data_IF_017894335819
#
_entry.id   IF_017894335819
#
_cell.length_a   1.000
_cell.length_b   1.000
_cell.length_c   1.000
_cell.angle_alpha   90.00
_cell.angle_beta   90.00
_cell.angle_gamma   90.00
#
_symmetry.space_group_name_H-M   'P 1'
#
loop_
_entity.id
_entity.type
_entity.pdbx_description
1 polymer ?
#
# COMPACT_ATOMS: atom_id res chain seq x y z
N UNK A 1 3.51 34.00 -19.76
CA UNK A 1 4.07 32.78 -19.98
C UNK A 1 3.68 31.21 -19.61
N UNK A 2 2.82 30.94 -19.86
CA UNK A 2 1.55 29.74 -19.79
C UNK A 2 2.92 28.45 -19.51
N UNK A 3 3.32 27.75 -18.71
CA UNK A 3 3.89 26.63 -18.59
C UNK A 3 2.40 25.76 -18.65
N UNK A 4 2.37 24.90 -19.63
CA UNK A 4 1.78 23.82 -19.70
C UNK A 4 2.73 22.60 -19.23
N UNK A 5 2.17 22.24 -18.25
CA UNK A 5 2.35 21.23 -17.24
C UNK A 5 2.39 20.23 -18.40
N UNK A 6 3.19 19.62 -18.68
CA UNK A 6 3.62 18.28 -19.72
C UNK A 6 2.96 16.85 -18.82
N UNK A 7 1.86 16.56 -19.01
CA UNK A 7 1.97 15.42 -18.64
C UNK A 7 2.81 13.83 -18.56
N UNK A 8 3.10 13.92 -17.16
CA UNK A 8 4.89 13.54 -17.42
C UNK A 8 4.02 11.58 -17.26
N UNK A 9 3.73 11.39 -18.03
CA UNK A 9 4.59 9.82 -19.07
C UNK A 9 3.88 8.50 -18.21
N UNK A 10 2.42 8.69 -17.96
CA UNK A 10 1.89 7.36 -17.36
C UNK A 10 1.17 7.18 -18.81
N UNK A 11 1.94 5.93 -19.47
CA UNK A 11 0.97 5.71 -20.78
C UNK A 11 0.07 5.51 -20.32
N UNK A 12 -1.58 5.60 -20.93
CA UNK A 12 -2.77 5.52 -21.11
C UNK A 12 -2.94 4.24 -21.41
N UNK A 13 -2.16 2.98 -21.59
CA UNK A 13 -2.43 1.58 -21.53
C UNK A 13 -2.56 1.38 -20.10
N UNK A 14 -1.90 2.23 -19.38
CA UNK A 14 -1.89 1.00 -17.97
C UNK A 14 -2.67 2.28 -16.96
N UNK A 15 -3.95 2.61 -17.20
CA UNK A 15 -5.05 3.40 -16.53
C UNK A 15 -6.04 2.30 -17.07
N UNK A 16 -7.08 1.93 -15.74
CA UNK A 16 -8.00 0.96 -16.76
C UNK A 16 -9.40 1.81 -15.79
N UNK A 17 -10.48 1.82 -16.85
CA UNK A 17 -12.00 2.36 -16.19
C UNK A 17 -12.16 1.38 -15.13
N UNK A 18 -12.82 1.96 -14.00
CA UNK A 18 -13.67 0.80 -12.58
C UNK A 18 -14.07 -0.31 -12.95
N UNK A 19 -14.71 0.11 -14.04
CA UNK A 19 -16.11 -1.00 -14.95
C UNK A 19 -15.18 -2.15 -15.33
N UNK A 20 -13.65 -1.74 -15.75
CA UNK A 20 -12.85 -3.25 -16.26
C UNK A 20 -12.19 -4.31 -15.11
N UNK A 21 -12.94 -3.77 -14.02
CA UNK A 21 -12.73 -4.77 -12.97
C UNK A 21 -13.94 -5.89 -13.07
N UNK A 22 -14.65 -5.75 -13.92
CA UNK A 22 -16.14 -6.58 -14.07
C UNK A 22 -15.82 -7.66 -15.25
N UNK A 23 -14.18 -7.19 -15.76
CA UNK A 23 -13.98 -8.04 -16.94
C UNK A 23 -12.26 -8.57 -16.56
N UNK A 24 -11.92 -8.77 -15.57
CA UNK A 24 -10.53 -9.37 -14.99
C UNK A 24 -10.58 -10.76 -15.30
N UNK A 25 -9.62 -11.45 -15.80
CA UNK A 25 -9.56 -12.38 -16.59
C UNK A 25 -9.87 -13.48 -15.21
N UNK A 26 -9.31 -13.83 -14.09
CA UNK A 26 -9.84 -14.28 -13.53
C UNK A 26 -11.85 -14.10 -12.82
N UNK A 27 -12.52 -13.56 -12.87
CA UNK A 27 -13.96 -12.93 -13.35
C UNK A 27 -14.55 -13.71 -14.35
N UNK A 28 -14.04 -13.49 -15.37
CA UNK A 28 -14.50 -13.87 -16.85
C UNK A 28 -14.24 -15.56 -17.22
N UNK A 29 -13.10 -15.95 -16.97
CA UNK A 29 -12.64 -17.32 -17.43
C UNK A 29 -13.19 -18.45 -15.99
N UNK A 30 -13.63 -18.22 -14.58
CA UNK A 30 -13.48 -19.07 -13.27
C UNK A 30 -14.65 -18.50 -12.45
N UNK A 31 -14.64 -19.17 -11.22
CA UNK A 31 -15.79 -18.47 -10.66
C UNK A 31 -15.48 -17.56 -9.35
N UNK A 32 -14.67 -16.80 -9.56
CA UNK A 32 -14.08 -15.46 -8.94
C UNK A 32 -15.41 -14.33 -9.01
N UNK A 33 -15.69 -14.22 -7.63
CA UNK A 33 -16.58 -12.87 -7.54
C UNK A 33 -15.46 -11.56 -7.75
N UNK A 34 -15.70 -10.46 -8.17
CA UNK A 34 -14.80 -9.25 -8.13
C UNK A 34 -14.43 -9.28 -6.62
N UNK A 35 -15.37 -9.38 -5.46
CA UNK A 35 -14.74 -9.04 -4.03
C UNK A 35 -13.91 -10.15 -3.70
N UNK A 36 -14.00 -11.44 -4.48
CA UNK A 36 -13.10 -12.71 -4.07
C UNK A 36 -11.58 -11.94 -4.57
N UNK A 37 -11.61 -11.45 -6.45
CA UNK A 37 -10.44 -11.26 -6.72
C UNK A 37 -9.43 -9.92 -6.23
N UNK A 38 -10.47 -8.98 -5.63
CA UNK A 38 -9.50 -7.79 -4.98
C UNK A 38 -9.33 -8.11 -3.25
N UNK A 39 -10.00 -9.05 -2.53
CA UNK A 39 -9.11 -9.76 -1.34
C UNK A 39 -8.12 -10.29 -1.81
N UNK A 40 -7.95 -11.14 -2.68
CA UNK A 40 -6.99 -11.89 -3.18
C UNK A 40 -5.68 -11.03 -3.84
N UNK A 41 -5.92 -9.80 -4.30
CA UNK A 41 -5.09 -8.84 -4.55
C UNK A 41 -4.29 -8.39 -3.46
N UNK A 42 -5.32 -7.90 -2.57
CA UNK A 42 -4.84 -7.21 -1.02
C UNK A 42 -4.11 -8.17 -0.46
N UNK A 43 -4.28 -9.59 -0.53
CA UNK A 43 -3.31 -10.25 0.13
C UNK A 43 -2.33 -10.72 -0.76
N UNK A 44 -2.34 -10.92 -2.19
CA UNK A 44 -1.09 -10.69 -2.63
C UNK A 44 0.02 -9.81 -2.57
N UNK A 45 -0.42 -8.47 -2.80
CA UNK A 45 0.53 -7.43 -2.33
C UNK A 45 0.91 -7.41 -0.75
N UNK A 46 0.20 -7.67 0.44
CA UNK A 46 0.59 -7.82 1.63
C UNK A 46 2.08 -8.52 1.62
N UNK A 47 1.24 -9.71 1.14
CA UNK A 47 2.51 -10.71 0.90
C UNK A 47 3.84 -10.37 0.41
N UNK A 48 3.45 -9.44 -0.47
CA UNK A 48 4.98 -8.80 -1.19
C UNK A 48 5.73 -7.99 -0.43
N UNK A 49 4.65 -6.83 -0.05
CA UNK A 49 5.21 -5.88 1.28
C UNK A 49 6.13 -6.73 2.23
N UNK A 50 5.57 -7.81 2.85
CA UNK A 50 6.37 -8.88 3.76
C UNK A 50 7.67 -9.43 3.32
N UNK A 51 7.66 -9.68 1.88
CA UNK A 51 8.77 -10.19 1.18
C UNK A 51 9.78 -9.42 1.34
N UNK A 52 9.59 -8.11 0.31
CA UNK A 52 10.31 -7.06 0.16
C UNK A 52 10.99 -6.47 1.40
N UNK A 53 9.97 -6.04 2.89
CA UNK A 53 10.64 -5.84 3.74
C UNK A 53 11.56 -6.72 4.43
N UNK A 54 11.79 -7.65 4.02
CA UNK A 54 12.54 -8.76 4.61
C UNK A 54 13.72 -8.99 4.08
N UNK A 55 13.35 -8.91 2.65
CA UNK A 55 15.01 -8.54 2.31
C UNK A 55 16.33 -6.95 2.29
N UNK A 56 14.78 -6.21 2.89
CA UNK A 56 15.60 -4.72 3.16
C UNK A 56 15.27 -4.02 1.80
N UNK A 57 14.51 -3.67 0.71
CA UNK A 57 13.93 -3.36 -0.11
C UNK A 57 13.36 -1.79 0.53
N UNK A 58 13.89 -0.47 -0.69
CA UNK A 58 13.26 0.66 -0.14
C UNK A 58 12.11 0.28 -0.62
N UNK A 59 10.74 1.51 -0.16
CA UNK A 59 9.44 1.42 -0.13
C UNK A 59 8.98 1.59 -1.38
N UNK A 60 9.83 2.20 -2.33
CA UNK A 60 9.60 2.70 -3.60
C UNK A 60 9.75 1.49 -4.76
N UNK A 61 10.66 0.77 -4.42
CA UNK A 61 10.50 -0.23 -5.13
C UNK A 61 9.63 -1.68 -4.83
N UNK A 62 8.81 -1.68 -3.67
CA UNK A 62 7.93 -2.59 -3.17
C UNK A 62 6.53 -1.82 -4.28
N UNK A 63 6.16 -0.54 -4.18
CA UNK A 63 5.63 0.03 -4.43
C UNK A 63 5.29 -0.32 -6.00
N UNK A 64 6.25 0.45 -6.57
CA UNK A 64 6.66 -0.52 -8.23
C UNK A 64 6.08 -1.74 -8.05
N UNK A 65 6.93 -2.04 -7.51
CA UNK A 65 6.13 -4.19 -7.66
C UNK A 65 4.69 -4.68 -7.38
N UNK A 66 4.27 -3.64 -6.51
CA UNK A 66 2.35 -3.86 -6.43
C UNK A 66 2.16 -3.21 -7.40
N UNK A 67 2.42 -2.55 -8.32
CA UNK A 67 1.87 -2.05 -9.35
C UNK A 67 2.03 -3.00 -10.54
N UNK A 68 3.17 -3.23 -10.85
CA UNK A 68 3.30 -4.36 -11.88
C UNK A 68 2.65 -5.90 -11.30
N UNK A 69 2.27 -6.19 -10.26
CA UNK A 69 1.44 -6.80 -9.95
C UNK A 69 -0.30 -6.76 -9.99
N UNK A 70 -1.00 -5.56 -9.72
CA UNK A 70 -2.10 -5.09 -10.30
C UNK A 70 -2.09 -5.50 -11.53
N UNK A 71 -1.25 -5.02 -12.03
CA UNK A 71 -1.40 -4.93 -13.85
C UNK A 71 -1.36 -6.52 -14.96
N UNK A 72 -0.38 -7.32 -13.59
CA UNK A 72 -0.30 -8.22 -14.48
C UNK A 72 -1.84 -8.95 -14.46
N UNK A 73 -2.43 -8.91 -13.29
CA UNK A 73 -3.87 -9.96 -13.12
C UNK A 73 -4.51 -9.18 -13.93
N UNK A 74 -4.94 -7.95 -14.64
CA UNK A 74 -5.39 -7.49 -15.46
C UNK A 74 -5.83 -8.45 -17.28
N UNK A 75 -4.25 -9.15 -16.98
CA UNK A 75 -4.05 -9.69 -18.52
C UNK A 75 -4.46 -11.35 -17.90
N UNK A 76 -4.16 -11.83 -16.96
CA UNK A 76 -3.65 -13.56 -16.37
C UNK A 76 -4.87 -13.48 -15.45
N UNK A 77 -5.70 -15.20 -15.04
CA UNK A 77 -6.66 -15.27 -13.79
C UNK A 77 -5.58 -15.99 -13.30
N UNK A 78 -6.31 -15.68 -11.67
CA UNK A 78 -5.68 -16.35 -10.58
C UNK A 78 -5.35 -17.35 -10.16
N UNK A 79 -6.67 -18.01 -11.85
CA UNK A 79 -6.35 -19.30 -11.26
C UNK A 79 -5.28 -20.12 -11.86
N UNK A 80 -5.00 -19.93 -12.56
CA UNK A 80 -3.68 -20.22 -13.93
C UNK A 80 -2.60 -19.79 -12.92
N UNK A 81 -2.57 -18.53 -12.05
CA UNK A 81 -1.03 -17.60 -11.37
C UNK A 81 -1.64 -17.37 -10.03
N UNK A 82 -1.12 -17.94 -9.33
CA UNK A 82 -1.22 -17.96 -7.64
C UNK A 82 -0.50 -16.59 -7.13
N UNK A 83 -1.00 -15.83 -6.95
CA UNK A 83 -0.95 -14.55 -6.37
C UNK A 83 0.64 -14.45 -5.66
N UNK A 84 1.00 -15.14 -4.79
CA UNK A 84 2.07 -15.87 -3.90
C UNK A 84 3.55 -15.93 -4.92
N UNK A 85 3.01 -16.53 -5.61
CA UNK A 85 4.28 -16.85 -6.89
C UNK A 85 4.74 -15.44 -7.84
N UNK A 86 3.86 -14.98 -8.42
CA UNK A 86 3.81 -13.53 -8.96
C UNK A 86 3.94 -12.74 -8.72
N UNK A 87 3.54 -12.62 -6.81
CA UNK A 87 4.21 -11.20 -6.00
C UNK A 87 5.81 -11.87 -5.39
N UNK A 88 6.33 -12.77 -5.93
CA UNK A 88 8.06 -13.36 -5.66
C UNK A 88 8.53 -12.75 -7.11
N UNK A 89 7.29 -12.86 -8.14
CA UNK A 89 8.26 -12.84 -9.28
C UNK A 89 8.31 -11.15 -9.80
N UNK A 90 7.49 -10.14 -9.17
CA UNK A 90 7.44 -8.73 -9.08
C UNK A 90 8.91 -8.44 -7.77
N UNK A 91 9.05 -9.16 -6.93
CA UNK A 91 9.56 -8.46 -5.83
C UNK A 91 11.10 -8.81 -6.81
N UNK A 92 11.31 -9.84 -7.44
CA UNK A 92 12.87 -10.21 -8.21
C UNK A 92 12.93 -9.63 -9.05
N UNK A 93 12.21 -9.26 -10.16
CA UNK A 93 11.95 -8.17 -10.93
C UNK A 93 12.27 -6.75 -10.42
N UNK A 94 12.28 -6.01 -9.49
CA UNK A 94 11.84 -4.48 -8.98
C UNK A 94 13.69 -5.35 -7.93
N UNK A 95 14.02 -5.82 -7.53
CA UNK A 95 15.37 -6.02 -7.44
C UNK A 95 16.35 -5.68 -8.63
N UNK A 96 16.25 -5.88 -9.49
CA UNK A 96 16.88 -5.50 -10.86
C UNK A 96 16.46 -4.73 -11.58
N UNK A 97 15.16 -3.95 -11.82
CA UNK A 97 15.17 -2.82 -12.07
C UNK A 97 15.25 -1.50 -11.71
N UNK A 98 15.09 -1.33 -10.07
CA UNK A 98 15.29 -0.31 -9.47
C UNK A 98 16.55 -0.62 -8.19
N UNK A 99 17.75 -1.07 -9.23
CA UNK A 99 19.23 -0.78 -8.81
C UNK A 99 19.45 -1.96 -7.35
N UNK A 100 18.43 -2.93 -6.44
CA UNK A 100 18.33 -2.95 -5.59
C UNK A 100 19.70 -4.29 -4.89
N UNK A 101 19.92 -5.13 -5.99
CA UNK A 101 21.19 -5.78 -6.32
C UNK A 101 20.85 -6.92 -5.15
N UNK A 102 19.46 -7.93 -5.52
CA UNK A 102 19.17 -9.47 -4.70
C UNK A 102 19.44 -10.16 -4.85
N UNK A 103 20.45 -11.39 -4.86
CA UNK A 103 20.35 -12.36 -5.48
C UNK A 103 19.02 -13.13 -5.28
N UNK A 104 18.79 -13.98 -6.44
CA UNK A 104 17.45 -14.81 -6.75
C UNK A 104 17.23 -15.75 -5.72
N UNK A 105 18.46 -16.32 -5.04
CA UNK A 105 18.49 -17.35 -3.96
C UNK A 105 17.90 -16.91 -2.76
N UNK A 106 18.42 -15.53 -2.18
CA UNK A 106 17.98 -14.80 -1.08
C UNK A 106 16.17 -14.73 -1.04
N UNK A 107 15.86 -13.99 -2.53
CA UNK A 107 14.92 -14.18 -2.97
C UNK A 107 13.27 -15.13 -2.35
N UNK A 108 14.32 -16.21 -2.84
CA UNK A 108 13.78 -17.68 -3.06
C UNK A 108 13.78 -18.18 -1.21
N UNK A 109 14.56 -18.00 -0.99
CA UNK A 109 14.85 -18.07 0.67
C UNK A 109 13.81 -17.80 1.48
N UNK A 110 13.43 -15.98 1.46
CA UNK A 110 12.60 -15.30 2.15
C UNK A 110 11.60 -16.23 1.66
N UNK A 111 10.86 -16.10 0.53
CA UNK A 111 9.93 -16.55 -0.25
C UNK A 111 9.48 -18.10 0.58
N UNK A 112 10.23 -18.70 0.43
CA UNK A 112 10.20 -19.99 1.38
C UNK A 112 9.78 -20.15 2.94
N UNK A 113 10.73 -19.19 3.25
CA UNK A 113 10.43 -18.63 4.84
C UNK A 113 8.51 -18.08 4.88
N UNK A 114 8.39 -17.47 4.16
CA UNK A 114 7.05 -16.61 4.48
C UNK A 114 5.95 -17.69 4.34
N UNK A 115 6.09 -18.85 3.05
CA UNK A 115 5.14 -19.74 2.84
C UNK A 115 5.07 -20.79 3.70
N UNK A 116 6.16 -20.98 4.44
CA UNK A 116 6.04 -22.38 5.61
C UNK A 116 6.03 -21.57 6.86
N UNK A 117 6.46 -20.50 7.37
CA UNK A 117 6.60 -19.61 8.13
C UNK A 117 7.53 -20.17 9.33
N UNK A 118 8.70 -20.75 8.82
CA UNK A 118 10.12 -21.02 9.31
C UNK A 118 10.97 -19.85 9.25
N UNK A 119 11.71 -19.89 9.94
CA UNK A 119 12.43 -18.48 10.63
C UNK A 119 13.36 -18.94 8.86
N UNK A 120 14.11 -17.62 8.08
CA UNK A 120 14.54 -17.73 6.95
C UNK A 120 16.44 -18.56 7.56
N UNK A 121 16.29 -18.45 9.16
CA UNK A 121 17.96 -18.57 9.38
C UNK A 121 18.11 -19.76 9.05
N UNK A 122 16.84 -20.70 9.29
CA UNK A 122 16.70 -22.30 8.93
C UNK A 122 16.33 -22.75 7.98
N UNK A 123 16.24 -21.73 6.79
CA UNK A 123 16.16 -22.31 5.75
C UNK A 123 17.55 -22.40 4.90
N UNK A 124 17.83 -23.90 4.46
CA UNK A 124 19.23 -23.85 4.04
C UNK A 124 19.59 -23.26 2.99
N UNK A 125 20.87 -22.70 2.69
CA UNK A 125 20.99 -22.16 1.20
C UNK A 125 21.05 -22.84 -0.04
N UNK A 126 21.00 -24.07 0.51
CA UNK A 126 20.56 -25.66 -1.17
C UNK A 126 20.12 -26.70 -0.39
N UNK A 127 18.78 -26.12 -1.01
CA UNK A 127 17.74 -26.97 -0.58
C UNK A 127 16.58 -27.25 -1.70
N UNK A 128 16.60 -28.40 -2.24
CA UNK A 128 15.41 -28.86 -3.62
C UNK A 128 14.50 -28.15 -3.59
N UNK A 129 13.57 -27.38 -1.96
CA UNK A 129 12.31 -26.52 -2.36
C UNK A 129 13.04 -25.04 -2.88
N UNK A 130 14.30 -24.48 -2.26
CA UNK A 130 14.55 -23.23 -2.33
C UNK A 130 15.60 -23.39 -4.28
N UNK A 131 15.79 -24.61 -4.54
CA UNK A 131 15.88 -24.67 -5.81
C UNK A 131 14.89 -24.57 -7.00
N UNK A 132 13.40 -24.61 -6.21
CA UNK A 132 12.48 -25.37 -7.19
C UNK A 132 11.63 -23.88 -7.14
N UNK A 133 11.91 -22.96 -5.74
CA UNK A 133 11.12 -21.73 -5.65
C UNK A 133 12.36 -20.70 -6.71
N UNK A 134 13.40 -21.21 -6.97
CA UNK A 134 14.70 -20.03 -7.89
C UNK A 134 13.57 -20.31 -9.14
N UNK A 135 13.97 -22.18 -9.71
CA UNK A 135 13.27 -21.98 -10.75
C UNK A 135 11.59 -21.52 -11.17
N UNK A 136 10.60 -21.36 -10.04
CA UNK A 136 9.53 -21.14 -10.29
C UNK A 136 9.45 -19.58 -10.64
N UNK A 137 10.19 -18.57 -9.00
CA UNK A 137 10.16 -17.39 -9.74
C UNK A 137 10.70 -16.88 -11.16
N UNK A 138 11.16 -17.76 -11.79
CA UNK A 138 12.45 -17.46 -13.10
C UNK A 138 11.15 -17.30 -14.01
N UNK A 139 10.23 -18.86 -14.03
CA UNK A 139 9.39 -18.87 -14.83
C UNK A 139 7.96 -17.69 -14.85
N UNK A 140 7.67 -17.65 -13.83
CA UNK A 140 6.95 -16.35 -13.98
C UNK A 140 7.14 -14.93 -14.29
N UNK A 141 8.45 -15.23 -13.71
CA UNK A 141 8.92 -14.04 -13.93
C UNK A 141 8.92 -13.22 -15.73
N UNK A 142 9.32 -14.60 -16.57
CA UNK A 142 9.40 -14.73 -17.89
C UNK A 142 8.48 -14.24 -18.73
N UNK A 143 6.48 -14.81 -17.66
CA UNK A 143 5.39 -14.18 -17.84
C UNK A 143 5.38 -12.99 -17.83
N UNK A 144 6.16 -12.89 -16.50
CA UNK A 144 5.44 -11.10 -15.76
C UNK A 144 6.10 -9.77 -17.17
N UNK A 145 7.10 -10.45 -17.60
CA UNK A 145 7.73 -9.34 -18.95
C UNK A 145 6.87 -9.16 -19.63
N UNK A 146 6.53 -10.41 -20.36
CA UNK A 146 5.68 -10.19 -21.39
C UNK A 146 3.71 -9.67 -21.24
N UNK A 147 3.63 -9.41 -19.29
CA UNK A 147 2.41 -9.29 -19.32
C UNK A 147 3.31 -7.63 -19.34
N UNK A 148 3.67 -7.42 -19.16
CA UNK A 148 3.50 -6.03 -18.68
C UNK A 148 4.56 -5.22 -19.97
N UNK A 149 4.24 -5.94 -21.08
CA UNK A 149 4.91 -5.50 -22.36
C UNK A 149 6.24 -4.35 -22.22
N UNK A 150 7.07 -5.31 -21.11
CA UNK A 150 8.72 -4.16 -20.85
C UNK A 150 8.35 -2.86 -20.45
N UNK A 151 7.23 -2.40 -19.98
CA UNK A 151 6.77 -1.08 -19.58
C UNK A 151 7.12 -1.13 -17.86
N UNK A 152 8.23 -0.87 -17.58
CA UNK A 152 8.66 -1.15 -16.01
C UNK A 152 8.13 0.18 -15.75
N UNK A 153 8.08 1.22 -15.71
CA UNK A 153 7.75 2.79 -15.34
C UNK A 153 6.60 2.97 -14.73
N UNK A 154 6.60 3.45 -13.48
CA UNK A 154 5.63 3.44 -12.61
C UNK A 154 5.78 5.13 -11.71
N UNK A 155 4.85 5.76 -11.46
CA UNK A 155 4.84 6.84 -10.50
C UNK A 155 4.22 6.61 -9.56
N UNK A 156 4.62 6.61 -8.42
CA UNK A 156 3.85 6.62 -7.21
C UNK A 156 3.22 7.84 -6.46
N UNK A 157 2.13 7.61 -5.86
CA UNK A 157 1.06 8.54 -5.36
C UNK A 157 1.80 9.08 -4.21
N UNK A 158 3.70 8.23 -3.61
CA UNK A 158 3.81 8.92 -2.14
C UNK A 158 4.96 10.39 -3.04
N UNK A 159 5.16 10.21 -4.41
CA UNK A 159 6.58 11.09 -4.88
C UNK A 159 5.66 12.55 -4.84
N UNK A 160 4.30 12.42 -5.28
CA UNK A 160 3.40 13.60 -5.66
C UNK A 160 3.04 13.91 -4.37
N UNK A 161 2.71 13.27 -3.00
CA UNK A 161 2.57 13.67 -1.75
C UNK A 161 3.87 14.39 -1.18
N UNK A 162 5.51 14.20 -1.59
CA UNK A 162 6.20 15.04 -1.14
C UNK A 162 6.37 16.50 -1.62
N UNK A 163 5.58 16.44 -3.10
CA UNK A 163 5.37 17.44 -3.85
C UNK A 163 4.67 18.77 -2.83
N UNK A 164 3.42 17.72 -2.70
CA UNK A 164 2.53 18.84 -2.01
C UNK A 164 2.51 19.08 -0.77
N UNK A 165 3.71 18.32 0.09
CA UNK A 165 3.54 18.63 1.41
C UNK A 165 5.06 19.35 2.00
N UNK A 166 5.91 19.30 0.38
CA UNK A 166 6.60 20.78 0.54
C UNK A 166 5.77 22.01 -0.03
N UNK A 167 5.12 21.99 -1.01
CA UNK A 167 4.63 23.29 -1.73
C UNK A 167 3.40 23.51 -0.59
N UNK A 168 2.63 23.13 -0.02
CA UNK A 168 1.71 23.26 1.12
C UNK A 168 2.11 23.27 2.48
N UNK A 169 1.48 24.13 3.58
CA UNK A 169 1.49 24.27 5.26
C UNK A 169 0.67 23.28 5.94
N UNK A 170 1.06 22.32 5.51
CA UNK A 170 0.26 21.18 5.85
C UNK A 170 1.26 20.69 7.78
N UNK A 171 -0.02 20.16 8.32
CA UNK A 171 0.40 19.83 9.61
C UNK A 171 1.21 18.26 9.49
N UNK A 172 2.23 18.04 10.23
CA UNK A 172 3.15 16.82 10.37
C UNK A 172 1.91 15.38 10.46
N UNK A 173 0.48 15.64 11.20
CA UNK A 173 -0.34 14.50 11.37
C UNK A 173 -0.96 14.31 10.02
N UNK A 174 -1.36 14.83 9.28
CA UNK A 174 -1.94 15.48 8.32
C UNK A 174 -1.11 14.47 7.23
N UNK A 175 0.36 14.84 7.15
CA UNK A 175 1.42 14.16 6.08
C UNK A 175 1.57 12.64 6.41
N UNK A 176 1.60 11.96 7.50
CA UNK A 176 2.10 10.69 8.34
C UNK A 176 0.78 10.13 8.02
N UNK A 177 -0.86 10.66 7.81
CA UNK A 177 -2.10 9.79 7.96
C UNK A 177 -2.07 9.68 6.10
N UNK A 178 -1.94 10.81 5.37
CA UNK A 178 -1.79 10.73 3.59
C UNK A 178 -0.66 9.52 3.31
N UNK A 179 0.34 9.63 3.98
CA UNK A 179 1.74 8.74 3.79
C UNK A 179 0.89 7.26 4.00
N UNK A 180 0.70 6.98 5.26
CA UNK A 180 -0.21 5.54 5.32
C UNK A 180 -1.06 5.27 4.76
N UNK A 181 -2.39 6.62 4.12
CA UNK A 181 -2.92 6.22 3.65
C UNK A 181 -2.91 5.92 1.99
N UNK A 182 -1.57 6.45 1.27
CA UNK A 182 -1.36 6.21 0.12
C UNK A 182 -0.21 5.05 0.28
N UNK A 183 0.01 4.29 1.31
CA UNK A 183 0.48 3.11 1.25
C UNK A 183 -0.03 1.92 1.15
N UNK A 184 -1.59 2.01 1.91
CA UNK A 184 -2.73 1.20 1.83
C UNK A 184 -3.08 1.17 0.82
N UNK A 185 -3.47 2.03 -0.38
CA UNK A 185 -3.52 2.46 -1.26
C UNK A 185 -3.40 1.12 -2.21
N UNK A 186 -1.95 0.80 -2.57
CA UNK A 186 -1.44 -0.12 -3.16
C UNK A 186 -2.02 -1.63 -2.56
N UNK A 187 -3.02 -2.05 -1.77
CA UNK A 187 -3.44 -2.81 -1.63
C UNK A 187 -5.10 -2.92 -2.40
N UNK A 188 -5.06 -1.90 -2.98
CA UNK A 188 -6.39 -2.11 -3.68
C UNK A 188 -6.11 -1.76 -5.22
N UNK A 189 -6.57 -1.58 -6.58
CA UNK A 189 -6.16 -1.74 -8.00
C UNK A 189 -6.34 -0.10 -7.89
N UNK A 190 -6.38 0.71 -7.17
CA UNK A 190 -6.13 2.34 -7.35
C UNK A 190 -5.05 2.60 -8.31
N UNK A 191 -3.54 2.03 -7.80
CA UNK A 191 -2.57 2.52 -8.74
C UNK A 191 -2.62 1.65 -10.20
N UNK A 192 -3.71 1.07 -10.98
CA UNK A 192 -4.06 0.94 -12.33
C UNK A 192 -5.32 1.71 -12.45
N UNK A 193 -5.87 2.21 -11.74
CA UNK A 193 -7.43 3.02 -11.92
C UNK A 193 -7.15 4.09 -11.90
N UNK A 194 -6.60 4.78 -11.40
CA UNK A 194 -6.41 6.50 -11.81
C UNK A 194 -4.95 7.06 -11.70
N UNK A 195 -4.56 8.20 -12.05
CA UNK A 195 -3.55 9.03 -12.27
C UNK A 195 -2.66 9.24 -10.72
N UNK A 196 -1.85 9.06 -10.49
CA UNK A 196 -0.97 9.13 -9.04
C UNK A 196 -1.41 10.60 -8.59
N UNK A 197 -1.54 11.83 -9.36
CA UNK A 197 -2.34 13.14 -8.79
C UNK A 197 -3.67 12.63 -7.94
N UNK A 198 -4.33 12.18 -8.91
CA UNK A 198 -5.80 11.67 -7.74
C UNK A 198 -5.55 10.93 -6.78
N UNK A 199 -4.77 10.06 -6.53
CA UNK A 199 -4.51 9.17 -5.20
C UNK A 199 -4.25 9.89 -4.55
N UNK A 200 -3.38 10.82 -4.96
CA UNK A 200 -2.37 11.59 -3.33
C UNK A 200 -3.22 12.56 -3.27
N UNK A 201 -4.04 13.24 -4.01
CA UNK A 201 -5.27 14.14 -3.39
C UNK A 201 -6.80 13.35 -2.93
N UNK A 202 -6.84 12.04 -2.97
CA UNK A 202 -7.49 11.32 -2.02
C UNK A 202 -7.33 11.04 -0.42
N UNK A 203 -5.89 10.44 -0.81
CA UNK A 203 -4.84 10.42 0.52
C UNK A 203 -5.06 11.34 1.30
N UNK A 204 -4.76 13.13 1.17
CA UNK A 204 -4.64 13.88 1.77
C UNK A 204 -6.06 14.13 2.19
N UNK A 205 -7.06 14.10 1.46
CA UNK A 205 -8.22 14.46 1.97
C UNK A 205 -8.68 13.96 2.92
N UNK A 206 -8.90 12.56 2.95
CA UNK A 206 -9.15 11.90 3.48
C UNK A 206 -8.67 11.99 5.10
N UNK A 207 -6.88 11.83 4.85
CA UNK A 207 -6.14 12.43 5.71
C UNK A 207 -6.34 13.67 6.95
N UNK A 208 -6.53 14.62 6.28
CA UNK A 208 -7.50 15.73 7.14
C UNK A 208 -8.31 15.56 7.74
N UNK A 209 -9.78 15.19 6.50
CA UNK A 209 -10.86 14.21 7.16
C UNK A 209 -10.81 13.55 8.66
N UNK A 210 -9.50 12.84 8.44
CA UNK A 210 -9.22 11.60 9.62
C UNK A 210 -8.86 12.55 11.00
N UNK A 211 -7.53 13.64 10.45
CA UNK A 211 -6.88 14.75 11.08
C UNK A 211 -7.89 15.39 12.68
N UNK A 212 -8.94 16.24 11.83
CA UNK A 212 -10.01 17.08 11.99
C UNK A 212 -11.15 16.14 12.74
N UNK A 213 -11.16 15.23 12.59
CA UNK A 213 -12.20 14.55 13.30
C UNK A 213 -13.71 14.34 12.56
N UNK A 214 -14.73 13.40 12.97
CA UNK A 214 -15.60 12.98 12.74
C UNK A 214 -16.51 14.50 12.53
N UNK A 215 -16.96 15.49 13.41
CA UNK A 215 -16.95 16.59 13.54
C UNK A 215 -17.18 17.99 12.19
N UNK A 216 -15.69 17.46 11.67
CA UNK A 216 -15.66 18.48 10.53
C UNK A 216 -16.23 18.48 9.00
N UNK A 217 -15.87 19.51 8.60
CA UNK A 217 -16.30 19.08 7.22
C UNK A 217 -16.27 17.77 6.53
N UNK A 218 -17.66 17.45 5.62
CA UNK A 218 -17.92 16.32 4.99
C UNK A 218 -16.80 16.11 3.61
N UNK A 219 -16.40 14.50 3.69
CA UNK A 219 -16.01 14.83 2.13
C UNK A 219 -16.38 15.33 0.70
N UNK A 220 -17.86 15.29 0.66
CA UNK A 220 -18.45 16.16 -0.43
C UNK A 220 -17.89 17.94 -0.25
N UNK A 221 -18.02 18.27 1.38
CA UNK A 221 -17.98 19.46 0.91
C UNK A 221 -16.04 20.21 1.02
N UNK A 222 -15.25 19.06 1.20
CA UNK A 222 -13.79 19.35 0.74
C UNK A 222 -13.17 18.86 -0.63
N UNK A 223 -14.17 18.14 -1.72
CA UNK A 223 -14.03 18.06 -3.02
C UNK A 223 -14.80 19.47 -3.68
N UNK A 224 -15.51 20.06 -3.40
CA UNK A 224 -16.29 21.10 -3.56
C UNK A 224 -15.49 22.13 -4.42
N UNK A 225 -15.03 22.58 -5.34
CA UNK A 225 -14.92 23.46 -6.19
C UNK A 225 -15.39 25.11 -5.92
N UNK A 226 -16.37 25.16 -5.12
CA UNK A 226 -17.24 26.04 -4.30
C UNK A 226 -16.19 26.33 -2.96
N UNK A 227 -15.78 27.43 -2.96
CA UNK A 227 -15.25 27.51 -1.35
C UNK A 227 -16.28 28.06 -0.22
N UNK A 228 -16.38 27.73 0.82
CA UNK A 228 -17.73 27.58 1.55
C UNK A 228 -18.17 28.86 2.00
N UNK A 229 -17.46 29.97 1.98
CA UNK A 229 -17.60 31.28 1.99
C UNK A 229 -18.59 31.79 1.00
N UNK A 230 -18.50 31.40 0.21
CA UNK A 230 -19.13 31.59 -1.06
C UNK A 230 -20.84 32.53 -0.88
N UNK A 231 -21.65 31.70 0.15
CA UNK A 231 -22.69 31.65 0.66
C UNK A 231 -23.16 32.54 2.10
N UNK A 232 -22.60 32.94 2.64
CA UNK A 232 -22.81 33.59 4.51
C UNK A 232 -21.58 34.77 4.40
N UNK A 233 -21.83 35.83 4.92
CA UNK A 233 -21.17 37.29 5.78
C UNK A 233 -20.78 36.30 6.96
N UNK A 234 -19.57 35.72 7.18
CA UNK A 234 -19.10 35.26 8.79
C UNK A 234 -18.65 36.54 9.90
N UNK A 235 -18.73 36.69 10.60
CA UNK A 235 -18.84 38.16 11.22
C UNK A 235 -17.08 38.07 12.09
N UNK A 236 -16.21 39.31 12.05
CA UNK A 236 -14.36 39.28 12.07
C UNK A 236 -13.88 38.32 13.62
N UNK A 237 -14.86 37.55 14.13
CA UNK A 237 -13.94 37.25 15.16
C UNK A 237 -13.53 35.42 15.17
N UNK A 238 -14.13 34.98 14.10
CA UNK A 238 -13.71 33.47 13.56
C UNK A 238 -12.35 33.74 12.62
N UNK A 239 -11.31 33.20 13.24
CA UNK A 239 -9.94 32.94 12.17
C UNK A 239 -10.40 31.68 11.48
N UNK A 240 -10.90 32.07 10.25
CA UNK A 240 -10.93 30.68 9.23
C UNK A 240 -10.26 29.51 9.51
N UNK A 241 -10.83 28.16 9.89
CA UNK A 241 -9.95 26.99 9.73
C UNK A 241 -8.63 27.09 9.22
N UNK A 242 -7.85 26.84 9.15
CA UNK A 242 -6.20 26.56 8.50
C UNK A 242 -6.70 26.49 7.15
N UNK A 243 -5.40 26.70 6.20
CA UNK A 243 -6.02 26.48 4.63
C UNK A 243 -6.40 25.42 4.53
N UNK A 244 -7.42 25.03 4.10
CA UNK A 244 -8.04 23.60 3.84
C UNK A 244 -7.02 23.42 3.02
N UNK A 245 -6.47 22.05 3.44
CA UNK A 245 -5.15 21.29 2.57
C UNK A 245 -5.78 20.52 1.40
N UNK A 246 -7.08 20.23 1.52
CA UNK A 246 -7.85 19.30 0.84
C UNK A 246 -7.98 20.52 -0.71
N UNK A 247 -8.27 21.65 -0.22
CA UNK A 247 -8.77 22.63 -1.02
C UNK A 247 -7.53 22.94 -1.54
N UNK A 248 -6.42 23.38 -0.95
CA UNK A 248 -4.91 23.31 -1.47
C UNK A 248 -4.64 22.56 -2.61
N UNK A 249 -4.98 21.34 -2.42
CA UNK A 249 -4.31 19.85 -3.58
C UNK A 249 -5.04 20.07 -4.50
N UNK A 250 -6.35 20.28 -4.59
CA UNK A 250 -7.19 20.55 -5.69
C UNK A 250 -6.75 21.52 -6.58
N UNK A 251 -6.50 22.62 -5.86
CA UNK A 251 -6.24 24.15 -6.69
C UNK A 251 -4.48 24.00 -7.20
N UNK A 252 -3.79 23.46 -6.46
CA UNK A 252 -2.23 23.19 -6.63
C UNK A 252 -2.36 22.51 -8.13
N UNK A 253 -3.03 21.23 -8.19
CA UNK A 253 -3.09 20.49 -9.14
C UNK A 253 -4.18 21.28 -10.76
N UNK A 254 -4.98 22.03 -10.19
CA UNK A 254 -5.60 22.55 -10.95
C UNK A 254 -7.07 21.90 -11.28
N UNK A 255 -7.66 21.34 -11.25
CA UNK A 255 -8.01 19.81 -11.07
C UNK A 255 -9.61 20.47 -11.84
N UNK A 256 -10.30 19.64 -12.75
CA UNK A 256 -11.64 20.06 -13.13
C UNK A 256 -12.55 18.98 -12.70
N UNK A 257 -13.82 19.16 -13.13
CA UNK A 257 -14.85 18.34 -12.89
C UNK A 257 -14.87 16.97 -12.96
N UNK A 258 -13.89 16.22 -13.46
CA UNK A 258 -13.30 15.47 -14.21
C UNK A 258 -12.55 14.55 -13.43
N UNK A 259 -11.65 15.24 -12.69
CA UNK A 259 -10.58 14.92 -11.64
C UNK A 259 -11.41 14.91 -10.94
N UNK A 260 -12.22 15.81 -10.06
CA UNK A 260 -12.77 15.36 -8.28
C UNK A 260 -13.81 14.57 -8.36
N UNK A 261 -14.11 14.11 -9.68
CA UNK A 261 -14.89 12.70 -10.01
C UNK A 261 -13.78 11.32 -9.93
N UNK A 262 -13.10 11.59 -10.18
CA UNK A 262 -12.26 10.38 -10.14
C UNK A 262 -11.62 10.24 -8.53
N UNK A 263 -11.50 11.74 -7.97
CA UNK A 263 -10.75 11.64 -6.50
C UNK A 263 -12.20 11.74 -5.44
N UNK A 264 -13.53 11.52 -6.33
CA UNK A 264 -14.24 10.56 -5.18
C UNK A 264 -14.59 9.44 -5.24
N UNK A 265 -14.55 8.80 -6.48
CA UNK A 265 -14.46 7.52 -7.03
C UNK A 265 -13.28 7.00 -6.04
N UNK A 266 -12.08 7.64 -6.45
CA UNK A 266 -10.55 6.71 -5.67
C UNK A 266 -11.05 6.43 -3.73
N UNK A 267 -11.62 7.80 -3.18
CA UNK A 267 -12.03 7.73 -2.05
C UNK A 267 -12.95 6.59 -1.56
N UNK A 268 -14.16 6.65 -2.76
CA UNK A 268 -15.10 5.58 -2.42
C UNK A 268 -14.52 3.99 -2.56
N UNK A 269 -13.00 3.53 -3.45
CA UNK A 269 -12.84 2.70 -3.08
C UNK A 269 -11.82 2.49 -1.83
N UNK A 270 -11.16 3.35 -1.26
CA UNK A 270 -10.34 3.54 -0.16
C UNK A 270 -11.13 3.25 0.80
N UNK A 271 -12.40 3.91 1.11
CA UNK A 271 -13.41 3.50 2.28
C UNK A 271 -13.76 2.44 2.36
N UNK A 272 -14.69 1.59 1.37
CA UNK A 272 -15.16 0.47 1.00
C UNK A 272 -13.80 -0.85 1.32
N UNK A 273 -12.76 -0.50 0.96
CA UNK A 273 -11.42 -1.12 1.57
C UNK A 273 -11.61 -1.44 2.85
N UNK A 274 -11.63 -0.29 3.43
CA UNK A 274 -11.35 -0.18 5.03
C UNK A 274 -12.32 -0.88 5.46
N UNK A 275 -13.75 -0.44 5.53
CA UNK A 275 -14.95 -0.85 5.77
C UNK A 275 -14.93 -2.23 5.59
N UNK A 276 -14.21 -3.39 4.60
CA UNK A 276 -14.03 -4.88 4.69
C UNK A 276 -12.58 -5.38 5.38
N UNK A 277 -12.11 -4.43 6.33
CA UNK A 277 -10.86 -4.95 6.56
C UNK A 277 -11.50 -5.68 8.11
N UNK A 278 -10.71 -6.32 9.22
CA UNK A 278 -11.16 -6.74 10.26
C UNK A 278 -10.50 -5.76 11.53
N UNK A 279 -10.89 -5.21 11.89
CA UNK A 279 -10.48 -4.27 12.95
C UNK A 279 -10.24 -4.88 14.15
N UNK A 280 -10.43 -6.15 14.52
CA UNK A 280 -10.04 -6.76 15.93
C UNK A 280 -8.34 -6.98 15.88
N UNK A 281 -7.70 -7.18 14.53
CA UNK A 281 -6.39 -6.96 13.66
C UNK A 281 -5.94 -5.90 13.84
N UNK A 282 -6.81 -4.56 12.78
CA UNK A 282 -5.99 -3.31 12.87
C UNK A 282 -7.05 -2.38 13.74
N UNK A 283 -7.15 -2.30 14.61
CA UNK A 283 -7.65 -1.68 15.59
C UNK A 283 -7.47 0.43 15.05
N UNK A 284 -6.59 0.87 14.30
CA UNK A 284 -6.21 1.92 13.81
C UNK A 284 -7.35 2.40 12.80
N UNK A 285 -7.38 1.48 12.03
CA UNK A 285 -8.63 1.28 10.75
C UNK A 285 -9.92 1.66 11.26
N UNK A 286 -10.11 1.43 12.23
CA UNK A 286 -11.44 1.80 12.88
C UNK A 286 -12.03 3.55 12.28
N UNK A 287 -11.25 4.36 12.57
CA UNK A 287 -11.26 5.71 12.67
C UNK A 287 -12.12 5.86 10.97
N UNK A 288 -10.79 5.40 10.22
CA UNK A 288 -10.99 5.49 8.68
C UNK A 288 -12.43 4.81 8.43
N UNK A 289 -13.23 3.70 9.06
CA UNK A 289 -13.95 3.22 8.32
C UNK A 289 -14.50 3.25 8.36
N UNK A 290 -14.97 4.65 9.57
CA UNK A 290 -16.16 5.44 10.17
C UNK A 290 -16.31 6.43 9.70
N UNK A 291 -16.05 7.04 8.63
CA UNK A 291 -15.51 7.89 7.25
C UNK A 291 -16.84 7.52 6.50
N UNK A 292 -17.89 8.58 6.56
CA UNK A 292 -18.76 8.24 5.44
C UNK A 292 -18.52 8.64 4.11
N UNK A 293 -18.55 7.80 2.82
CA UNK A 293 -17.94 8.10 1.96
C UNK A 293 -19.13 9.56 1.28
N UNK A 294 -18.06 9.81 -0.21
CA UNK A 294 -19.05 11.11 -0.29
C UNK A 294 -20.23 10.48 -1.49
N UNK A 295 -21.20 11.51 -1.57
CA UNK A 295 -22.68 11.40 -1.63
C UNK A 295 -22.93 11.18 -3.30
N UNK A 296 -21.90 12.01 -3.91
CA UNK A 296 -21.88 12.42 -5.40
C UNK A 296 -21.17 10.88 -6.10
N UNK A 297 -20.39 10.13 -5.64
CA UNK A 297 -19.70 9.35 -6.00
C UNK A 297 -20.34 8.05 -6.36
N UNK A 298 -20.37 7.29 -7.29
CA UNK A 298 -20.55 6.00 -8.11
C UNK A 298 -20.99 4.85 -6.76
N UNK A 299 -21.81 4.31 -6.27
CA UNK A 299 -22.32 3.31 -5.46
C UNK A 299 -21.11 2.05 -5.75
N UNK A 300 -19.97 2.52 -5.69
CA UNK A 300 -18.84 1.06 -6.08
C UNK A 300 -19.11 0.22 -4.28
N UNK A 301 -19.75 -0.72 -4.30
CA UNK A 301 -19.03 -1.52 -3.29
C UNK A 301 -18.63 -2.68 -4.13
N UNK A 302 -17.23 -2.83 -4.16
CA UNK A 302 -16.51 -4.11 -4.42
C UNK A 302 -16.08 -4.81 -3.78
N UNK A 303 -16.16 -4.32 -2.09
CA UNK A 303 -15.56 -5.55 -1.13
C UNK A 303 -16.35 -5.85 -0.57
N UNK A 304 -16.31 -7.37 0.12
CA UNK A 304 -17.14 -7.66 1.29
C UNK A 304 -16.38 -8.47 2.02
N UNK A 305 -16.94 -7.87 3.57
CA UNK A 305 -15.91 -8.08 4.40
C UNK A 305 -15.38 -9.34 4.55
N UNK A 306 -13.85 -9.30 5.10
CA UNK A 306 -12.47 -10.10 4.53
C UNK A 306 -13.14 -11.60 5.02
N UNK A 307 -13.86 -11.42 6.33
CA UNK A 307 -14.08 -12.70 7.29
C UNK A 307 -14.88 -13.31 6.73
N UNK A 308 -15.97 -12.80 5.72
CA UNK A 308 -16.64 -14.20 5.07
C UNK A 308 -15.79 -14.84 3.69
N UNK A 309 -14.82 -14.32 3.21
CA UNK A 309 -14.30 -14.95 2.05
C UNK A 309 -13.10 -15.96 2.76
N UNK A 310 -12.80 -15.50 4.28
CA UNK A 310 -12.11 -16.80 4.64
C UNK A 310 -12.34 -18.24 4.45
N UNK A 311 -11.83 -19.26 3.86
CA UNK A 311 -11.72 -20.71 4.48
C UNK A 311 -12.29 -21.35 5.51
N UNK A 312 -13.74 -22.05 5.54
CA UNK A 312 -14.08 -22.26 7.02
C UNK A 312 -13.23 -23.50 7.41
N UNK A 313 -12.96 -22.60 8.74
CA UNK A 313 -11.81 -23.50 9.54
C UNK A 313 -12.08 -24.47 10.02
N UNK A 314 -11.45 -25.83 9.47
CA UNK A 314 -11.89 -26.96 9.99
C UNK A 314 -12.05 -27.18 11.63
N UNK A 315 -13.38 -27.95 11.88
CA UNK A 315 -13.04 -28.34 13.63
C UNK A 315 -11.99 -28.64 13.84
N UNK A 316 -11.48 -28.64 15.08
CA UNK A 316 -10.75 -29.15 16.09
C UNK A 316 -11.25 -30.42 16.25
N UNK A 317 -11.27 -31.27 15.44
CA UNK A 317 -11.26 -32.89 16.07
C UNK A 317 -10.12 -33.48 17.22
N UNK A 318 -10.43 -33.34 18.28
CA UNK A 318 -9.97 -33.74 19.30
C UNK A 318 -9.35 -35.50 19.71
N UNK A 319 -8.87 -35.78 18.81
CA UNK A 319 -8.55 -37.42 18.59
C UNK A 319 -6.83 -37.23 18.40
N UNK A 320 -6.61 -37.88 19.51
CA UNK A 320 -4.73 -37.77 19.66
C UNK A 320 -4.45 -39.00 18.86
N UNK A 321 -3.93 -38.84 17.51
CA UNK A 321 -2.51 -39.59 17.43
C UNK A 321 -2.24 -38.78 15.97
N UNK A 322 -0.54 -38.72 16.05
CA UNK A 322 0.13 -38.29 15.79
C UNK A 322 0.35 -38.08 14.20
N UNK A 323 1.22 -37.25 13.59
CA UNK A 323 0.62 -36.94 12.41
C UNK A 323 1.49 -37.41 11.04
N UNK A 324 -0.18 -36.83 10.42
CA UNK A 324 0.98 -37.10 8.90
C UNK A 324 0.32 -35.61 7.62
N UNK A 325 1.29 -35.31 6.95
CA UNK A 325 1.78 -34.60 6.03
C UNK A 325 0.85 -34.21 5.45
N UNK A 326 0.02 -32.58 5.56
CA UNK A 326 -0.33 -31.95 4.15
C UNK A 326 -0.70 -30.67 5.12
N UNK A 327 -0.25 -29.55 3.99
CA UNK A 327 -1.27 -28.19 3.81
C UNK A 327 -1.63 -27.44 4.72
N UNK A 328 -0.86 -26.21 4.27
CA UNK A 328 -1.40 -24.94 4.07
C UNK A 328 -2.15 -24.11 5.63
N UNK A 329 -1.72 -24.21 6.70
CA UNK A 329 -2.31 -23.29 7.37
C UNK A 329 -1.69 -21.72 8.04
N UNK A 330 -2.52 -20.98 7.51
CA UNK A 330 -2.50 -19.63 7.23
C UNK A 330 -2.21 -18.90 8.93
N UNK A 331 -1.15 -18.71 8.83
CA UNK A 331 -0.31 -18.04 10.33
C UNK A 331 -1.07 -16.48 10.41
N UNK A 332 -1.56 -16.26 11.45
CA UNK A 332 -1.58 -14.75 11.28
C UNK A 332 -0.50 -13.67 11.82
N UNK A 333 -0.73 -12.55 11.23
CA UNK A 333 0.68 -11.71 11.03
C UNK A 333 1.07 -11.60 12.89
N UNK A 334 1.39 -12.15 13.34
CA UNK A 334 2.27 -11.17 14.62
C UNK A 334 3.27 -10.03 14.30
N UNK A 335 2.82 -9.02 14.78
CA UNK A 335 3.34 -7.54 14.85
C UNK A 335 4.57 -7.65 15.93
N UNK A 336 5.77 -7.10 15.38
CA UNK A 336 6.84 -7.02 16.61
C UNK A 336 6.22 -5.29 17.12
N UNK A 337 5.92 -5.79 18.53
CA UNK A 337 5.79 -4.51 19.87
C UNK A 337 7.68 -3.76 19.99
N UNK A 338 7.69 -2.80 18.98
CA UNK A 338 8.67 -1.97 20.24
C UNK A 338 8.20 -1.65 21.16
N UNK A 339 8.91 -2.58 22.42
CA UNK A 339 8.60 -2.30 24.00
C UNK A 339 9.93 -0.94 24.60
N UNK A 340 9.97 -0.01 24.65
CA UNK A 340 11.00 0.90 25.11
C UNK A 340 11.13 0.66 26.43
N UNK A 341 12.04 -0.01 27.05
CA UNK A 341 12.64 -0.45 28.47
C UNK A 341 13.73 0.80 29.00
N UNK A 342 12.81 2.09 29.40
CA UNK A 342 13.83 2.69 30.36
C UNK A 342 14.33 2.17 31.59
N UNK A 343 15.33 1.83 31.53
CA UNK A 343 16.15 0.96 33.02
C UNK A 343 17.05 2.44 33.35
N UNK A 344 16.54 2.86 34.51
CA UNK A 344 17.69 4.16 35.12
C UNK A 344 18.73 3.20 35.89
N UNK A 345 20.20 3.82 35.71
CA UNK A 345 20.83 3.24 36.96
C UNK A 345 20.77 4.86 38.21
N UNK A 346 21.17 4.56 39.08
CA UNK A 346 21.67 5.32 39.66
C UNK A 346 22.77 6.23 40.18
N UNK A 347 23.47 7.18 41.05
CA UNK A 347 24.37 7.82 40.01
C UNK A 347 25.81 7.20 41.48
N UNK A 348 26.63 7.23 40.55
CA UNK A 348 28.19 7.16 40.87
C UNK A 348 28.65 9.00 40.99
N UNK A 349 29.74 9.22 42.13
CA UNK A 349 30.52 10.45 41.92
C UNK A 349 32.03 10.44 41.84
N UNK A 350 32.77 11.05 41.47
CA UNK A 350 33.23 11.39 40.65
C UNK A 350 35.00 11.11 40.68
N UNK A 351 35.70 10.11 39.58
CA UNK A 351 37.37 10.01 40.11
C UNK A 351 37.78 10.16 38.69
N UNK A 352 38.51 10.98 38.95
CA UNK A 352 40.05 11.05 38.31
C UNK A 352 40.11 10.81 37.00
N UNK A 353 40.08 11.87 36.03
CA UNK A 353 41.07 11.66 34.31
C UNK A 353 42.31 11.79 34.39
N UNK A 354 42.84 10.39 33.40
CA UNK A 354 44.21 10.36 32.74
C UNK A 354 43.89 11.00 31.42
N UNK A 355 45.23 12.10 31.17
CA UNK A 355 45.00 12.70 29.75
C UNK A 355 45.35 11.74 28.89
N UNK A 356 44.84 12.06 27.68
CA UNK A 356 46.00 11.89 26.22
C UNK A 356 46.36 12.76 25.62
N UNK A 357 47.73 12.71 25.14
CA UNK A 357 48.68 13.27 24.81
C UNK A 357 48.44 13.58 23.12
N UNK A 358 47.91 14.66 22.98
CA UNK A 358 48.07 15.49 21.58
C UNK A 358 49.23 14.99 20.55
N UNK A 359 48.60 14.26 19.22
CA UNK A 359 49.68 13.87 17.67
C UNK A 359 50.23 15.22 17.74
N UNK A 360 51.10 15.78 17.62
CA UNK A 360 51.99 16.51 16.32
C UNK A 360 52.05 15.45 15.49
N UNK A 361 52.28 15.85 14.12
CA UNK A 361 52.74 15.36 12.98
C UNK A 361 54.50 16.17 13.33
N UNK A 362 55.34 15.32 12.26
CA UNK A 362 55.10 15.30 10.87
C UNK A 362 56.71 14.30 10.59
N UNK A 363 56.15 13.61 9.76
CA UNK A 363 57.01 12.63 9.12
C UNK A 363 57.82 11.26 9.93
#
# INVERSE_FOLDING_TARGET
MTTSTQDTGVSAQWTFPVEALQHMPSVETSNYTIGKELYDRARGVEFLFRLGSSLGLPSSAMFTAATWFHRFFMRFSMEDYHRQDIAAACIFLATKTEECGRKLRDVARVFQSKITGVDVAHIPNESLEVENQQTAILLAEEILLEALCFDFVTISPHFILVELFDAGQTNTKVQDYAWSIAHDSYRTPLCILFGPRIIAAACIILAQRAADGLHSPSLDARISLSPPSASLPTPPSHKPASPDVSRFAVEYFGFDETDLRHVTDALTILLDFYAAQDFHSNPYISLLASIQPPTHGRQLKLYEPFAQLLPPVPPVTNDGQTPESSQYASSAPLTPSHSSSTTKPAPESPGSHPRIPSRRGLS
#
